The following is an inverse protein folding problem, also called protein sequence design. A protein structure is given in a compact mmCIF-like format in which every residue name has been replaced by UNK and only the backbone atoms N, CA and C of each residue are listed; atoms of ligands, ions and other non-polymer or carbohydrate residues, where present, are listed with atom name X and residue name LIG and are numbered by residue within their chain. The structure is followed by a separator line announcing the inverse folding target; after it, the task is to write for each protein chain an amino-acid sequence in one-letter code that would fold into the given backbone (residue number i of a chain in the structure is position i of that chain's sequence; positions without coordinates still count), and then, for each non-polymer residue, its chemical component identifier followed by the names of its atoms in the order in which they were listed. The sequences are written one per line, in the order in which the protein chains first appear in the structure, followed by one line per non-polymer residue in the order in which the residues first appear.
data_IF_328476753006
#
_entry.id   IF_328476753006
#
_cell.length_a   1.000
_cell.length_b   1.000
_cell.length_c   1.000
_cell.angle_alpha   90.00
_cell.angle_beta   90.00
_cell.angle_gamma   90.00
#
_symmetry.space_group_name_H-M   'P 1'
#
loop_
_entity.id
_entity.type
_entity.pdbx_description
1 polymer ?
#
# COMPACT_ATOMS: atom_id res chain seq x y z
N UNK A 1 7.54 -18.41 -20.48
CA UNK A 1 7.60 -20.10 -20.59
C UNK A 1 6.87 -20.48 -19.55
N UNK A 2 5.68 -21.70 -19.19
CA UNK A 2 6.05 -22.35 -18.12
C UNK A 2 6.91 -23.60 -17.61
N UNK A 3 7.27 -24.14 -18.91
CA UNK A 3 8.28 -25.17 -19.02
C UNK A 3 9.51 -24.83 -18.43
N UNK A 4 10.14 -23.68 -18.05
CA UNK A 4 11.76 -23.33 -17.50
C UNK A 4 11.21 -23.07 -15.95
N UNK A 5 10.09 -22.94 -15.88
CA UNK A 5 9.79 -22.24 -14.10
C UNK A 5 9.79 -23.35 -13.33
N UNK A 6 10.70 -23.84 -12.65
CA UNK A 6 10.96 -24.21 -11.52
C UNK A 6 10.70 -24.03 -10.50
N UNK A 7 9.20 -23.86 -10.24
CA UNK A 7 8.04 -23.28 -9.11
C UNK A 7 8.35 -23.89 -7.61
N UNK A 8 9.19 -25.08 -7.91
CA UNK A 8 9.35 -25.70 -6.23
C UNK A 8 10.46 -25.37 -5.42
N UNK A 9 11.48 -24.55 -6.46
CA UNK A 9 12.69 -24.16 -5.47
C UNK A 9 12.33 -22.63 -4.82
N UNK A 10 11.18 -22.18 -5.23
CA UNK A 10 11.03 -20.96 -4.31
C UNK A 10 9.92 -21.39 -3.26
N UNK A 11 9.50 -22.42 -2.99
CA UNK A 11 8.34 -22.71 -1.54
C UNK A 11 8.84 -22.44 -0.50
N UNK A 12 10.25 -22.51 -0.30
CA UNK A 12 11.31 -21.65 0.96
C UNK A 12 11.49 -20.50 0.78
N UNK A 13 11.31 -19.67 -0.07
CA UNK A 13 11.27 -17.83 -0.10
C UNK A 13 9.73 -17.99 -0.29
N UNK A 14 8.64 -18.38 -0.68
CA UNK A 14 7.46 -18.13 0.49
C UNK A 14 6.95 -18.31 1.54
N UNK A 15 8.04 -19.42 2.36
CA UNK A 15 7.90 -19.56 3.73
C UNK A 15 8.89 -18.09 4.35
N UNK A 16 9.56 -18.48 3.86
CA UNK A 16 10.63 -17.05 4.43
C UNK A 16 9.99 -15.82 4.73
N UNK A 17 9.61 -15.11 3.20
CA UNK A 17 7.96 -14.07 3.76
C UNK A 17 6.92 -14.51 4.21
N UNK A 18 6.25 -15.32 4.49
CA UNK A 18 5.27 -16.13 5.23
C UNK A 18 5.64 -15.46 6.73
N UNK A 19 7.23 -16.11 6.95
CA UNK A 19 7.63 -15.88 8.89
C UNK A 19 7.98 -13.95 8.71
N UNK A 20 8.49 -13.81 7.63
CA UNK A 20 9.44 -12.09 7.98
C UNK A 20 8.01 -11.42 7.79
N UNK A 21 7.02 -11.19 7.06
CA UNK A 21 5.98 -10.60 7.00
C UNK A 21 4.76 -10.83 8.33
N UNK A 22 4.73 -11.98 9.11
CA UNK A 22 4.11 -12.77 9.60
C UNK A 22 4.35 -12.04 11.34
N UNK A 23 5.51 -11.45 11.24
CA UNK A 23 5.78 -11.17 12.89
C UNK A 23 5.10 -9.84 13.12
N UNK A 24 4.72 -9.94 14.49
CA UNK A 24 3.80 -8.72 15.07
C UNK A 24 4.76 -8.00 16.02
N UNK A 25 4.21 -6.50 16.19
CA UNK A 25 3.69 -5.69 15.17
C UNK A 25 4.38 -5.39 13.91
N UNK A 26 3.66 -5.00 12.89
CA UNK A 26 4.42 -4.89 11.38
C UNK A 26 4.57 -3.49 11.75
N UNK A 27 6.44 -2.97 12.02
CA UNK A 27 6.30 -1.54 12.00
C UNK A 27 7.19 -0.73 10.58
N UNK A 28 7.61 -1.86 9.91
CA UNK A 28 7.66 -1.56 8.99
C UNK A 28 7.26 -0.34 7.47
N UNK A 29 7.83 -0.19 6.53
CA UNK A 29 7.02 0.48 5.31
C UNK A 29 5.99 -0.28 5.32
N UNK A 30 5.03 0.55 4.56
CA UNK A 30 3.32 -0.04 3.93
C UNK A 30 4.10 -0.24 2.53
N UNK A 31 4.27 0.53 1.77
CA UNK A 31 4.04 1.08 0.54
C UNK A 31 4.80 -0.17 -0.77
N UNK A 32 4.62 0.41 -1.73
CA UNK A 32 5.23 -1.09 -2.84
C UNK A 32 6.82 -1.08 -3.31
N UNK A 33 7.25 0.07 -2.52
CA UNK A 33 9.22 0.04 -3.08
C UNK A 33 9.92 -0.68 -1.91
N UNK A 34 9.58 -0.97 -1.04
CA UNK A 34 10.65 -0.97 0.48
C UNK A 34 9.26 -1.95 1.41
N UNK A 35 7.59 -1.64 1.45
CA UNK A 35 6.96 -2.01 1.76
C UNK A 35 6.29 -3.00 1.63
N UNK A 36 5.16 -3.36 2.21
CA UNK A 36 4.35 -4.43 2.58
C UNK A 36 3.87 -4.85 1.30
N UNK A 37 3.05 -3.68 0.65
CA UNK A 37 2.08 -4.19 -0.87
C UNK A 37 3.46 -4.28 -1.69
N UNK A 38 4.71 -3.93 -1.83
CA UNK A 38 5.73 -4.35 -2.69
C UNK A 38 5.87 -6.28 -2.48
N UNK A 39 5.58 -6.93 -1.75
CA UNK A 39 5.15 -8.53 -2.02
C UNK A 39 4.90 -9.16 -2.68
N UNK A 40 3.26 -8.30 -3.24
CA UNK A 40 2.21 -8.26 -3.54
C UNK A 40 2.35 -8.77 -5.37
N UNK A 41 3.64 -8.06 -5.89
CA UNK A 41 3.67 -8.65 -7.39
C UNK A 41 4.58 -9.72 -7.33
N UNK A 42 5.25 -9.94 -6.83
CA UNK A 42 5.81 -11.50 -6.22
C UNK A 42 4.80 -12.68 -5.82
N UNK A 43 3.68 -12.63 -4.94
CA UNK A 43 2.89 -13.64 -4.37
C UNK A 43 1.82 -13.93 -5.66
N UNK A 44 1.09 -12.57 -6.26
CA UNK A 44 0.56 -12.67 -7.31
C UNK A 44 1.09 -13.09 -8.71
N UNK A 45 2.47 -13.11 -8.89
CA UNK A 45 2.96 -14.06 -9.93
C UNK A 45 2.90 -15.48 -9.43
N UNK A 46 3.34 -15.80 -8.47
CA UNK A 46 3.85 -16.93 -7.54
C UNK A 46 2.04 -18.07 -8.01
N UNK A 47 0.74 -17.44 -7.37
CA UNK A 47 -0.65 -17.65 -7.48
C UNK A 47 -0.68 -17.80 -8.71
N UNK A 48 0.05 -18.14 -9.63
CA UNK A 48 -0.19 -18.77 -11.74
C UNK A 48 0.09 -20.02 -11.40
N UNK A 49 1.16 -20.80 -10.58
CA UNK A 49 1.80 -21.53 -10.68
C UNK A 49 1.67 -22.44 -9.02
N UNK A 50 1.63 -22.00 -7.88
CA UNK A 50 1.04 -22.44 -6.61
C UNK A 50 0.04 -21.57 -5.76
N UNK A 51 -0.40 -22.43 -4.62
CA UNK A 51 -0.95 -21.73 -3.94
C UNK A 51 -0.24 -20.86 -3.17
N UNK A 52 -0.94 -19.46 -3.01
CA UNK A 52 -0.54 -18.19 -2.20
C UNK A 52 -0.95 -17.98 -1.25
N UNK A 53 -2.04 -18.19 -0.72
CA UNK A 53 -3.21 -18.01 0.08
C UNK A 53 -2.51 -17.88 1.50
N UNK A 54 -1.40 -18.56 1.84
CA UNK A 54 -0.86 -18.02 3.23
C UNK A 54 -0.30 -16.35 3.54
N UNK A 55 0.94 -16.36 2.08
CA UNK A 55 1.31 -15.27 2.02
C UNK A 55 0.53 -14.22 1.58
N UNK A 56 -0.88 -14.01 0.72
CA UNK A 56 -1.82 -13.21 0.66
C UNK A 56 -2.79 -12.56 2.69
N UNK A 57 -2.74 -14.10 3.08
CA UNK A 57 -3.52 -14.16 4.47
C UNK A 57 -1.92 -12.81 5.23
N UNK A 58 -1.11 -13.15 5.21
CA UNK A 58 -0.06 -12.47 6.06
C UNK A 58 -0.02 -10.46 5.60
N UNK A 59 -0.38 -10.34 4.31
CA UNK A 59 -0.06 -9.37 3.49
C UNK A 59 -1.41 -8.52 3.82
N UNK A 60 -2.80 -9.42 3.63
CA UNK A 60 -3.81 -8.57 4.22
C UNK A 60 -4.30 -8.31 5.47
N UNK A 61 -4.05 -9.44 6.33
CA UNK A 61 -4.02 -9.18 7.55
C UNK A 61 -2.79 -7.73 8.41
N UNK A 62 -1.21 -7.65 7.51
CA UNK A 62 -0.34 -6.29 7.44
C UNK A 62 -1.59 -4.97 7.35
N UNK A 63 -2.06 -5.29 5.80
CA UNK A 63 -2.89 -3.95 5.82
C UNK A 63 -4.31 -3.70 6.54
N UNK A 64 -4.70 -4.88 7.12
CA UNK A 64 -6.10 -4.60 7.83
C UNK A 64 -5.15 -3.98 9.20
N UNK A 65 -4.21 -4.46 10.29
CA UNK A 65 -3.89 -3.61 11.49
C UNK A 65 -3.27 -1.73 10.93
N UNK A 66 -2.73 -2.37 10.11
CA UNK A 66 -2.39 -0.57 9.21
C UNK A 66 -3.17 0.47 9.23
N UNK A 67 -4.55 -0.03 8.64
CA UNK A 67 -5.49 0.68 8.17
C UNK A 67 -6.06 1.61 9.29
N UNK A 68 -6.53 2.91 8.61
CA UNK A 68 -7.39 3.65 9.60
C UNK A 68 -8.94 3.49 8.84
N UNK A 69 -9.44 3.20 10.12
CA UNK A 69 -11.02 3.27 9.44
C UNK A 69 -11.70 4.43 9.65
N UNK A 70 -12.43 5.00 8.85
CA UNK A 70 -12.93 6.35 9.41
C UNK A 70 -14.54 6.56 9.54
N UNK A 71 -15.26 7.06 10.03
CA UNK A 71 -16.48 6.52 10.37
C UNK A 71 -17.49 6.81 9.38
N UNK A 72 -17.28 6.99 8.45
CA UNK A 72 -18.21 6.92 7.19
C UNK A 72 -17.79 5.64 6.20
N UNK A 73 -17.31 4.78 7.02
CA UNK A 73 -16.90 3.63 6.39
C UNK A 73 -15.43 3.56 5.28
N UNK A 74 -14.86 4.71 5.09
CA UNK A 74 -13.65 5.00 4.18
C UNK A 74 -12.74 4.08 5.01
N UNK A 75 -11.45 3.51 4.54
CA UNK A 75 -10.38 3.12 4.87
C UNK A 75 -9.23 4.24 3.92
N UNK A 76 -7.98 4.28 4.99
CA UNK A 76 -6.97 4.66 4.34
C UNK A 76 -5.73 4.16 4.98
N UNK A 77 -4.47 4.20 4.32
CA UNK A 77 -3.15 3.95 5.05
C UNK A 77 -2.26 5.22 5.14
N UNK A 78 -1.69 5.72 6.32
CA UNK A 78 -0.73 6.56 6.58
C UNK A 78 0.46 5.95 6.43
N UNK A 79 1.74 6.94 5.68
CA UNK A 79 3.12 6.88 5.86
C UNK A 79 3.51 6.35 7.54
N UNK A 80 4.23 5.39 7.61
CA UNK A 80 5.04 4.98 9.17
C UNK A 80 5.88 6.63 9.40
N UNK A 81 5.73 7.02 10.80
CA UNK A 81 6.20 8.42 11.27
C UNK A 81 7.96 8.24 10.89
N UNK A 82 8.45 7.30 11.13
CA UNK A 82 9.65 7.18 10.89
C UNK A 82 10.30 6.70 9.05
N UNK A 83 8.78 6.85 8.24
CA UNK A 83 8.71 6.58 6.89
C UNK A 83 9.84 7.58 6.15
N UNK A 84 10.97 7.16 5.29
CA UNK A 84 11.79 7.88 4.31
C UNK A 84 10.63 8.42 3.41
N UNK A 85 9.63 8.06 2.82
CA UNK A 85 8.66 8.44 2.12
C UNK A 85 7.66 9.49 2.51
N UNK A 86 7.53 10.18 3.77
CA UNK A 86 7.16 11.37 4.49
C UNK A 86 7.77 12.47 3.89
N UNK A 87 6.48 13.35 2.84
CA UNK A 87 7.08 14.57 2.92
C UNK A 87 6.80 15.63 3.68
N UNK A 88 6.46 15.50 5.18
CA UNK A 88 6.48 16.59 5.79
C UNK A 88 7.87 15.76 6.93
N UNK A 89 8.86 16.10 6.56
CA UNK A 89 10.49 15.94 7.24
C UNK A 89 10.61 17.31 7.33
N UNK A 90 10.23 17.72 8.61
CA UNK A 90 10.72 19.36 9.19
C UNK A 90 12.08 19.33 8.66
N UNK A 91 12.19 20.17 7.16
CA UNK A 91 13.37 20.63 6.46
C UNK A 91 14.44 21.73 7.18
N UNK A 92 13.62 22.43 8.26
CA UNK A 92 14.16 23.33 9.10
C UNK A 92 15.05 22.76 9.98
N UNK A 93 16.54 22.39 9.53
CA UNK A 93 17.31 21.78 10.00
C UNK A 93 17.53 22.89 11.62
N UNK A 94 17.05 23.91 12.10
CA UNK A 94 17.46 24.71 13.12
C UNK A 94 15.88 24.06 14.06
N UNK A 95 15.20 23.54 13.37
CA UNK A 95 13.53 23.54 14.22
C UNK A 95 12.57 22.24 13.67
N UNK A 96 13.21 20.98 14.14
CA UNK A 96 13.12 19.69 13.66
C UNK A 96 11.01 20.01 14.45
N UNK A 97 10.03 19.94 13.42
CA UNK A 97 9.12 19.90 14.04
C UNK A 97 8.60 18.12 13.91
N UNK A 98 8.50 17.41 14.82
CA UNK A 98 8.47 15.95 14.82
C UNK A 98 6.90 16.24 14.19
N UNK A 99 7.00 15.31 13.28
CA UNK A 99 5.76 14.72 12.01
C UNK A 99 5.36 13.97 12.85
N UNK A 100 4.08 14.52 13.99
CA UNK A 100 3.03 13.94 14.52
C UNK A 100 1.85 13.19 13.43
N UNK A 101 1.50 13.91 12.55
CA UNK A 101 0.35 13.70 12.04
C UNK A 101 0.41 12.15 11.12
N UNK A 102 -1.28 12.06 10.66
CA UNK A 102 -1.16 10.97 9.35
C UNK A 102 -0.71 11.91 8.13
N UNK A 103 -0.16 11.10 7.28
CA UNK A 103 0.33 11.93 5.54
C UNK A 103 0.13 10.22 5.16
N UNK A 104 -0.57 10.80 4.20
CA UNK A 104 -1.30 9.41 3.32
C UNK A 104 -0.88 10.12 1.83
N UNK A 105 0.13 9.16 1.14
CA UNK A 105 0.58 9.51 -0.36
C UNK A 105 -0.04 9.20 -1.22
N UNK A 106 -0.62 9.38 -2.48
CA UNK A 106 -1.37 9.46 -3.44
C UNK A 106 -0.93 8.86 -4.52
N UNK A 107 0.70 8.54 -4.32
CA UNK A 107 1.32 8.43 -5.79
C UNK A 107 1.35 6.34 -5.68
N UNK A 108 1.31 5.85 -6.69
CA UNK A 108 1.45 4.79 -6.66
C UNK A 108 2.62 3.94 -6.26
N UNK A 109 4.14 4.81 -5.87
CA UNK A 109 5.00 3.98 -6.00
C UNK A 109 4.77 4.01 -4.46
N UNK A 110 4.51 5.14 -3.03
CA UNK A 110 4.47 5.30 -1.94
C UNK A 110 2.82 5.37 -1.54
N UNK A 111 2.07 5.02 -2.15
CA UNK A 111 0.66 5.33 -1.68
C UNK A 111 -0.51 4.40 -1.44
N UNK A 112 -1.63 4.97 -1.48
CA UNK A 112 -2.95 4.27 -1.18
C UNK A 112 -3.32 3.74 -2.29
N UNK A 113 -2.64 4.38 -3.63
CA UNK A 113 -3.24 3.29 -4.78
C UNK A 113 -2.25 1.97 -4.77
N UNK A 114 -1.38 1.87 -4.63
CA UNK A 114 -0.30 1.15 -4.61
C UNK A 114 -0.65 -0.38 -3.54
N UNK A 115 -1.35 0.15 -2.82
CA UNK A 115 -2.01 -0.57 -1.41
C UNK A 115 -2.96 -1.23 -2.25
N UNK A 116 -3.86 -0.68 -2.56
CA UNK A 116 -5.22 -0.93 -3.20
C UNK A 116 -4.96 -2.00 -4.43
N UNK A 117 -4.16 -1.80 -5.35
CA UNK A 117 -3.00 -2.48 -6.10
C UNK A 117 -3.06 -3.35 -5.22
N UNK A 118 -2.50 -4.16 -4.49
CA UNK A 118 -1.65 -5.22 -4.09
C UNK A 118 -2.16 -5.82 -3.11
N UNK A 119 -3.60 -5.49 -3.04
CA UNK A 119 -5.11 -6.39 -3.00
C UNK A 119 -5.73 -6.89 -4.06
N UNK A 120 -5.59 -6.29 -5.33
CA UNK A 120 -6.38 -7.25 -6.39
C UNK A 120 -6.59 -8.57 -6.50
N UNK A 121 -5.73 -9.46 -5.69
CA UNK A 121 -5.18 -11.00 -5.81
C UNK A 121 -6.25 -11.14 -4.99
N UNK A 122 -6.23 -10.87 -3.81
CA UNK A 122 -6.80 -11.43 -2.47
C UNK A 122 -8.13 -11.41 -2.58
N UNK A 123 -8.71 -10.22 -3.16
CA UNK A 123 -10.08 -10.65 -3.73
C UNK A 123 -10.47 -11.40 -4.12
N UNK A 124 -9.59 -12.40 -5.32
CA UNK A 124 -9.68 -13.76 -5.89
C UNK A 124 -9.46 -14.89 -4.71
N UNK A 125 -9.17 -14.82 -3.83
CA UNK A 125 -8.89 -15.94 -2.75
C UNK A 125 -10.23 -16.26 -2.18
N UNK A 126 -10.50 -17.37 -2.16
CA UNK A 126 -11.96 -17.60 -1.13
C UNK A 126 -12.24 -17.19 -0.07
N UNK A 127 -10.95 -17.22 0.93
CA UNK A 127 -10.35 -16.97 2.22
C UNK A 127 -10.38 -15.99 2.46
N UNK A 128 -9.78 -15.08 1.60
CA UNK A 128 -9.62 -13.60 2.07
C UNK A 128 -10.47 -12.89 1.27
N UNK A 129 -11.63 -13.36 0.48
CA UNK A 129 -12.40 -12.13 -0.44
C UNK A 129 -12.98 -10.76 0.54
N UNK A 130 -13.25 -11.45 1.70
CA UNK A 130 -14.79 -10.46 2.70
C UNK A 130 -13.55 -9.24 3.20
N UNK A 131 -12.36 -10.01 3.74
CA UNK A 131 -11.60 -8.81 3.83
C UNK A 131 -11.03 -8.05 3.26
N UNK A 132 -10.33 -8.52 2.16
CA UNK A 132 -9.93 -7.85 0.74
C UNK A 132 -10.50 -6.95 0.37
N UNK A 133 -12.14 -7.54 0.39
CA UNK A 133 -13.19 -6.03 -0.77
C UNK A 133 -13.70 -5.54 0.27
N UNK A 134 -13.96 -5.10 1.88
CA UNK A 134 -13.98 -4.76 2.74
C UNK A 134 -12.40 -3.26 2.50
N UNK A 135 -11.43 -3.97 2.80
CA UNK A 135 -10.46 -2.90 2.56
C UNK A 135 -10.65 -2.00 0.82
N UNK A 136 -10.43 -2.80 -0.10
CA UNK A 136 -10.63 -2.19 -1.43
C UNK A 136 -11.82 -1.05 -1.48
N UNK A 137 -12.87 -1.36 -0.88
CA UNK A 137 -13.76 -0.94 -1.50
C UNK A 137 -13.62 0.18 -0.57
N UNK A 138 -13.55 0.48 0.84
CA UNK A 138 -13.29 1.16 1.68
C UNK A 138 -12.08 2.03 1.07
N UNK A 139 -11.00 1.91 0.77
CA UNK A 139 -9.78 2.59 0.26
C UNK A 139 -9.94 3.07 -0.90
N UNK A 140 -10.77 2.47 -1.71
CA UNK A 140 -11.35 3.14 -3.06
C UNK A 140 -12.28 4.13 -2.95
N UNK A 141 -13.30 4.32 -2.30
CA UNK A 141 -13.94 5.42 -1.88
C UNK A 141 -13.45 6.48 -1.00
N UNK A 142 -12.53 6.05 -0.66
CA UNK A 142 -11.62 7.22 0.36
C UNK A 142 -10.59 7.96 -0.85
N UNK A 143 -10.03 7.12 -1.84
CA UNK A 143 -9.49 7.57 -2.38
C UNK A 143 -10.18 8.18 -3.55
N UNK A 144 -11.75 8.13 -4.33
CA UNK A 144 -12.27 8.71 -4.91
C UNK A 144 -12.45 10.24 -4.66
N UNK A 145 -12.74 10.19 -2.97
CA UNK A 145 -12.65 11.35 -2.55
C UNK A 145 -11.65 12.64 -2.49
N UNK A 146 -10.30 12.32 -2.85
CA UNK A 146 -9.03 12.88 -2.82
C UNK A 146 -8.79 12.84 -4.06
N UNK A 147 -9.84 12.88 -5.13
CA UNK A 147 -9.37 13.74 -6.14
C UNK A 147 -9.86 15.25 -6.85
N UNK A 148 -8.64 15.47 -7.42
CA UNK A 148 -8.06 17.01 -7.88
C UNK A 148 -9.74 17.43 -7.92
N UNK A 149 -10.30 18.58 -7.65
CA UNK A 149 -11.09 19.21 -8.07
C UNK A 149 -11.01 20.35 -9.26
N UNK A 150 -9.71 20.49 -9.68
CA UNK A 150 -9.48 21.90 -10.33
C UNK A 150 -10.34 21.85 -11.75
N UNK A 151 -10.48 22.33 -12.31
CA UNK A 151 -11.12 22.44 -13.90
C UNK A 151 -10.03 23.14 -15.04
N UNK A 152 -8.82 23.12 -14.61
CA UNK A 152 -7.65 23.50 -15.57
C UNK A 152 -7.86 22.00 -16.84
N UNK A 153 -7.21 22.39 -17.62
CA UNK A 153 -7.08 21.62 -18.46
C UNK A 153 -5.80 21.00 -18.74
N UNK A 154 -6.00 19.68 -18.14
CA UNK A 154 -4.17 19.05 -18.02
C UNK A 154 -4.10 19.18 -16.59
N UNK A 155 -4.29 19.44 -15.91
CA UNK A 155 -4.24 18.92 -14.19
C UNK A 155 -4.62 17.82 -13.72
N UNK A 156 -3.47 17.18 -13.15
CA UNK A 156 -3.36 15.38 -12.73
C UNK A 156 -4.53 15.12 -11.71
N UNK A 157 -5.66 14.12 -12.12
CA UNK A 157 -6.29 13.86 -11.19
C UNK A 157 -6.31 13.67 -9.70
N UNK A 158 -4.89 13.46 -9.08
CA UNK A 158 -4.48 13.51 -7.58
C UNK A 158 -3.02 14.01 -7.64
N UNK A 159 -3.05 14.87 -5.97
CA UNK A 159 -1.88 15.19 -6.12
C UNK A 159 -0.79 14.29 -5.56
N UNK A 160 0.23 14.56 -4.85
CA UNK A 160 1.06 13.57 -4.14
C UNK A 160 1.22 13.23 -2.62
N UNK A 161 0.16 14.19 -2.14
CA UNK A 161 -0.39 13.89 -0.80
C UNK A 161 -1.72 14.27 -0.54
N UNK A 162 -2.72 13.72 0.17
CA UNK A 162 -3.56 14.59 1.05
C UNK A 162 -3.03 16.15 1.47
N UNK A 163 -3.82 16.70 1.20
CA UNK A 163 -3.89 18.46 1.50
C UNK A 163 -2.33 18.77 1.46
N UNK A 164 -1.68 17.88 0.17
CA UNK A 164 -0.38 19.27 -0.41
C UNK A 164 -0.86 19.67 -1.48
N UNK A 165 -0.54 21.23 -1.33
CA UNK A 165 -0.61 22.36 -1.66
C UNK A 165 0.87 22.82 -2.48
N UNK A 166 1.52 21.43 -2.36
CA UNK A 166 2.76 21.64 -3.44
C UNK A 166 2.40 21.08 -4.76
N UNK A 167 2.71 21.89 -5.52
CA UNK A 167 2.92 21.54 -6.63
C UNK A 167 3.80 20.33 -6.98
N UNK A 168 3.10 19.64 -8.18
CA UNK A 168 4.68 18.51 -8.46
C UNK A 168 5.97 19.29 -8.34
N UNK A 169 6.78 18.31 -7.24
CA UNK A 169 8.33 18.59 -7.94
C UNK A 169 8.83 18.36 -9.62
N UNK A 170 8.16 17.75 -10.21
CA UNK A 170 8.77 17.81 -11.36
C UNK A 170 8.40 18.91 -12.07
N UNK A 171 7.80 20.09 -11.42
CA UNK A 171 7.84 21.03 -12.27
C UNK A 171 6.97 21.06 -13.50
N UNK A 172 5.46 21.53 -14.05
CA UNK A 172 4.85 21.81 -15.23
C UNK A 172 4.53 23.42 -14.60
#
# INVERSE_FOLDING_TARGET
NAEDYEYDLLDDIDSLFVQALGSLPWDGEIEMVLGLAGYSPYASRRAKFSDQEKLYEVIVGGFERNATELDNGQITWSQPLDSVYRLDKGDDRDNPQESTGAEYNLGLAHGVPGILAALLHAVNVPALRERATKLMVGGCDWLLGQQNKSIEPHSACFGCSVDGVKESRLGL
#
